data_IF_470038121706
#
_entry.id   IF_470038121706
#
_cell.length_a   1.000
_cell.length_b   1.000
_cell.length_c   1.000
_cell.angle_alpha   90.00
_cell.angle_beta   90.00
_cell.angle_gamma   90.00
#
_symmetry.space_group_name_H-M   'P 1'
#
loop_
_entity.id
_entity.type
_entity.pdbx_description
1 polymer ?
#
# COMPACT_ATOMS: atom_id res chain seq x y z
N UNK A 1 -32.81 16.12 -20.58
CA UNK A 1 -32.75 15.43 -19.51
C UNK A 1 -33.05 16.82 -18.16
N UNK A 2 -32.42 18.02 -18.56
CA UNK A 2 -33.09 18.91 -17.70
C UNK A 2 -34.78 19.21 -17.32
N UNK A 3 -34.74 19.50 -18.19
CA UNK A 3 -36.81 18.89 -18.46
C UNK A 3 -37.63 17.75 -17.91
N UNK A 4 -36.59 16.76 -17.87
CA UNK A 4 -37.38 15.63 -17.69
C UNK A 4 -37.12 15.25 -16.02
N UNK A 5 -36.43 15.86 -14.87
CA UNK A 5 -36.09 15.41 -13.54
C UNK A 5 -37.25 17.05 -12.91
N UNK A 6 -37.70 17.97 -13.65
CA UNK A 6 -38.29 18.81 -13.15
C UNK A 6 -37.53 19.95 -11.54
N UNK A 7 -35.87 19.67 -12.27
CA UNK A 7 -35.08 20.25 -11.27
C UNK A 7 -34.92 22.20 -11.36
N UNK A 8 -35.51 22.57 -12.62
CA UNK A 8 -35.28 23.63 -12.79
C UNK A 8 -33.66 24.51 -12.30
N UNK A 9 -32.53 23.43 -12.96
CA UNK A 9 -31.51 23.16 -13.17
C UNK A 9 -30.88 23.51 -14.69
N UNK A 10 -29.97 24.71 -15.14
CA UNK A 10 -29.39 24.47 -16.59
C UNK A 10 -28.45 23.25 -16.90
N UNK A 11 -28.46 22.95 -17.84
CA UNK A 11 -27.88 21.71 -18.52
C UNK A 11 -26.51 21.38 -18.23
N UNK A 12 -25.77 22.49 -17.89
CA UNK A 12 -24.07 22.76 -17.80
C UNK A 12 -24.21 22.37 -16.20
N UNK A 13 -25.04 22.96 -15.38
CA UNK A 13 -24.92 22.73 -13.87
C UNK A 13 -25.33 21.72 -13.63
N UNK A 14 -26.01 20.93 -13.93
CA UNK A 14 -27.20 19.55 -13.99
C UNK A 14 -25.46 17.81 -14.22
N UNK A 15 -24.86 18.49 -15.52
CA UNK A 15 -23.71 17.77 -15.76
C UNK A 15 -22.63 17.74 -15.04
N UNK A 16 -22.33 19.36 -14.55
CA UNK A 16 -21.53 19.27 -13.25
C UNK A 16 -21.63 18.46 -11.53
N UNK A 17 -23.11 18.62 -11.37
CA UNK A 17 -23.44 17.89 -10.10
C UNK A 17 -22.98 16.01 -10.80
N UNK A 18 -23.67 15.69 -11.78
CA UNK A 18 -23.44 14.33 -12.28
C UNK A 18 -22.08 13.86 -12.04
N UNK A 19 -20.85 14.84 -12.26
CA UNK A 19 -19.51 14.19 -12.33
C UNK A 19 -18.71 14.46 -10.98
N UNK A 20 -19.68 15.35 -10.02
CA UNK A 20 -19.18 15.30 -8.81
C UNK A 20 -19.63 13.99 -7.91
N UNK A 21 -20.93 13.85 -7.85
CA UNK A 21 -21.46 12.14 -7.72
C UNK A 21 -20.38 11.28 -8.27
N UNK A 22 -20.36 11.32 -9.55
CA UNK A 22 -19.16 10.14 -9.95
C UNK A 22 -17.82 10.68 -9.33
N UNK A 23 -17.22 11.76 -8.76
CA UNK A 23 -15.99 12.16 -8.07
C UNK A 23 -16.18 11.56 -6.16
N UNK A 24 -17.44 11.03 -6.05
CA UNK A 24 -17.68 10.33 -4.86
C UNK A 24 -18.60 11.31 -3.84
N UNK A 25 -18.84 12.26 -4.29
CA UNK A 25 -19.86 13.04 -3.41
C UNK A 25 -20.93 12.39 -3.06
N UNK A 26 -21.45 13.04 -1.93
CA UNK A 26 -22.79 12.07 -1.46
C UNK A 26 -23.99 13.04 -1.81
N UNK A 27 -24.34 12.53 -2.81
CA UNK A 27 -25.46 13.22 -3.63
C UNK A 27 -26.96 13.44 -2.78
N UNK A 28 -27.26 13.16 -1.55
CA UNK A 28 -28.46 13.51 -1.06
C UNK A 28 -27.57 15.02 0.19
N UNK A 29 -26.37 14.88 0.56
CA UNK A 29 -25.87 16.34 0.82
C UNK A 29 -25.84 17.64 -0.34
N UNK A 30 -25.69 16.96 -1.23
CA UNK A 30 -25.45 18.06 -2.68
C UNK A 30 -26.69 18.70 -3.20
N UNK A 31 -27.68 17.76 -3.07
CA UNK A 31 -29.39 18.37 -3.45
C UNK A 31 -29.92 18.77 -2.12
N UNK A 32 -29.35 18.75 -0.29
CA UNK A 32 -29.70 19.85 0.44
C UNK A 32 -29.00 21.19 0.22
N UNK A 33 -27.54 21.12 -0.42
CA UNK A 33 -26.96 22.45 -0.51
C UNK A 33 -27.57 23.44 -1.47
N UNK A 34 -28.24 22.66 -2.78
CA UNK A 34 -29.00 23.37 -3.78
C UNK A 34 -29.93 23.47 -3.29
N UNK A 35 -30.65 22.89 -2.49
CA UNK A 35 -32.27 23.37 -2.39
C UNK A 35 -32.15 24.63 -1.36
N UNK A 36 -31.13 24.65 -0.24
CA UNK A 36 -30.66 25.72 0.62
C UNK A 36 -30.41 27.49 -0.06
N UNK A 37 -28.98 26.65 -1.29
CA UNK A 37 -28.67 27.84 -1.96
C UNK A 37 -29.87 28.38 -3.07
N UNK A 38 -30.95 27.89 -3.24
CA UNK A 38 -31.87 28.29 -4.11
C UNK A 38 -33.03 29.00 -3.14
N UNK A 39 -33.39 28.80 -1.99
CA UNK A 39 -33.73 29.32 -1.04
C UNK A 39 -33.09 30.39 -0.69
N UNK A 40 -31.84 31.14 -0.67
CA UNK A 40 -31.09 32.22 -0.34
C UNK A 40 -30.92 33.24 -1.13
N UNK A 41 -31.00 32.70 -2.48
CA UNK A 41 -30.09 33.33 -3.65
C UNK A 41 -31.00 33.46 -5.48
N UNK A 42 -32.17 32.77 -4.65
CA UNK A 42 -33.54 33.28 -5.99
C UNK A 42 -32.94 32.46 -7.44
N UNK A 43 -33.16 32.83 -8.77
CA UNK A 43 -32.80 32.37 -9.99
C UNK A 43 -31.59 32.17 -10.77
N UNK A 44 -30.57 33.15 -10.09
CA UNK A 44 -29.50 33.90 -10.32
C UNK A 44 -28.05 32.40 -9.70
N UNK A 45 -28.66 31.28 -9.40
CA UNK A 45 -28.14 30.29 -8.40
C UNK A 45 -26.50 29.88 -9.23
N UNK A 46 -26.33 30.38 -10.33
CA UNK A 46 -25.40 29.62 -11.36
C UNK A 46 -23.74 30.20 -10.97
N UNK A 47 -23.69 31.46 -10.49
CA UNK A 47 -22.25 32.10 -10.60
C UNK A 47 -21.88 31.82 -9.14
N UNK A 48 -22.99 32.04 -7.91
CA UNK A 48 -21.92 31.26 -6.49
C UNK A 48 -22.17 29.91 -6.12
N UNK A 49 -23.19 28.52 -6.89
CA UNK A 49 -22.80 27.58 -7.08
C UNK A 49 -21.49 27.20 -7.75
N UNK A 50 -20.75 27.83 -9.02
CA UNK A 50 -19.62 27.76 -9.45
C UNK A 50 -18.36 28.14 -8.02
N UNK A 51 -18.54 29.44 -7.30
CA UNK A 51 -17.76 29.53 -6.02
C UNK A 51 -17.50 28.62 -5.02
N UNK A 52 -19.03 28.40 -4.85
CA UNK A 52 -19.24 26.95 -3.73
C UNK A 52 -18.64 25.78 -4.09
N UNK A 53 -18.50 25.40 -5.44
CA UNK A 53 -17.99 24.25 -5.97
C UNK A 53 -16.11 24.47 -6.12
N UNK A 54 -16.06 25.48 -6.64
CA UNK A 54 -14.65 25.73 -6.63
C UNK A 54 -14.11 25.54 -4.98
N UNK A 55 -14.77 26.58 -3.97
CA UNK A 55 -14.20 25.81 -2.60
C UNK A 55 -14.07 24.48 -2.11
N UNK A 56 -15.49 23.85 -2.77
CA UNK A 56 -15.37 22.61 -2.44
C UNK A 56 -14.43 21.73 -3.21
N UNK A 57 -14.10 21.95 -4.03
CA UNK A 57 -13.09 21.29 -5.07
C UNK A 57 -11.64 22.13 -4.95
N UNK A 58 -11.30 22.88 -4.08
CA UNK A 58 -10.11 23.08 -3.39
C UNK A 58 -10.06 22.62 -2.04
N UNK A 59 -11.35 22.60 -0.85
CA UNK A 59 -11.48 21.56 -0.07
C UNK A 59 -10.64 20.42 0.23
N UNK A 60 -11.34 19.70 -0.46
CA UNK A 60 -10.61 18.43 -0.77
C UNK A 60 -9.81 17.51 -1.38
N UNK A 61 -8.96 18.71 -2.01
CA UNK A 61 -7.98 17.96 -2.78
C UNK A 61 -6.22 19.38 -2.53
N UNK A 62 -6.35 19.41 -1.46
CA UNK A 62 -5.42 20.46 -0.51
C UNK A 62 -5.12 20.54 0.91
N UNK A 63 -4.99 19.48 1.26
CA UNK A 63 -5.26 19.49 2.92
C UNK A 63 -4.29 18.04 3.02
N UNK A 64 -2.70 18.13 2.56
CA UNK A 64 -1.81 17.81 3.04
C UNK A 64 -0.25 18.29 2.56
N UNK A 65 -0.45 20.05 3.25
CA UNK A 65 0.59 20.47 2.66
C UNK A 65 1.48 21.04 3.69
N UNK A 66 1.82 20.00 4.57
CA UNK A 66 3.00 20.13 5.78
C UNK A 66 3.40 18.92 6.17
N UNK A 67 4.04 17.66 5.16
CA UNK A 67 4.36 16.73 5.23
C UNK A 67 4.66 16.29 3.88
N UNK A 68 5.48 16.96 3.09
CA UNK A 68 6.06 16.09 1.90
C UNK A 68 5.85 17.43 0.32
N UNK A 69 6.72 17.70 0.11
CA UNK A 69 6.83 18.47 -1.36
C UNK A 69 6.36 17.68 -2.22
N UNK A 70 5.06 17.67 -2.70
CA UNK A 70 4.95 16.63 -3.96
C UNK A 70 4.83 17.25 -4.99
N UNK A 71 5.82 16.95 -6.19
CA UNK A 71 6.30 17.10 -6.67
C UNK A 71 5.16 16.81 -8.22
N UNK A 72 4.98 17.53 -8.75
CA UNK A 72 3.77 16.89 -10.17
C UNK A 72 4.30 15.76 -11.21
N UNK A 73 3.60 14.86 -10.52
CA UNK A 73 4.52 13.28 -12.00
C UNK A 73 4.34 13.56 -13.04
N UNK A 74 4.19 14.43 -13.61
CA UNK A 74 3.62 15.23 -15.16
C UNK A 74 4.57 16.05 -15.69
N UNK A 75 5.41 16.54 -14.68
CA UNK A 75 6.79 17.74 -14.99
C UNK A 75 7.69 16.81 -14.72
N UNK A 76 8.11 15.64 -14.62
CA UNK A 76 9.39 14.88 -14.56
C UNK A 76 9.98 14.59 -15.81
N UNK A 77 10.96 15.03 -16.05
CA UNK A 77 12.00 14.76 -17.20
C UNK A 77 12.36 13.65 -16.58
N UNK A 78 12.28 12.42 -17.57
CA UNK A 78 12.53 11.26 -17.41
C UNK A 78 13.93 10.83 -16.33
N UNK A 79 14.89 11.81 -15.89
CA UNK A 79 16.14 11.17 -15.70
C UNK A 79 16.72 11.98 -14.69
N UNK A 80 15.46 12.99 -13.93
CA UNK A 80 16.43 13.60 -13.01
C UNK A 80 15.45 12.91 -11.14
N UNK A 81 16.47 12.73 -10.27
CA UNK A 81 16.22 12.28 -8.67
C UNK A 81 15.64 13.83 -8.13
N UNK A 82 14.50 13.32 -7.77
CA UNK A 82 13.62 14.59 -6.81
C UNK A 82 14.29 15.71 -5.87
N UNK A 83 15.53 15.18 -5.17
CA UNK A 83 16.18 16.11 -4.67
C UNK A 83 17.71 16.90 -5.59
N UNK A 84 17.55 16.96 -6.46
CA UNK A 84 18.10 17.38 -7.58
C UNK A 84 17.02 18.38 -7.89
N UNK A 85 15.73 18.41 -7.83
CA UNK A 85 15.04 19.56 -8.15
C UNK A 85 14.86 20.20 -7.30
N UNK A 86 14.66 19.70 -5.67
CA UNK A 86 15.40 20.71 -4.76
C UNK A 86 16.28 21.76 -4.66
N UNK A 87 17.27 21.12 -5.18
CA UNK A 87 18.48 21.87 -4.99
C UNK A 87 18.70 22.93 -6.01
N UNK A 88 18.07 22.50 -7.24
CA UNK A 88 17.81 23.76 -8.52
C UNK A 88 16.96 24.81 -7.88
N UNK A 89 15.73 24.22 -7.16
CA UNK A 89 15.12 25.34 -6.76
C UNK A 89 16.14 26.17 -5.91
N UNK A 90 16.43 25.79 -5.01
CA UNK A 90 17.33 26.06 -3.48
C UNK A 90 18.31 26.96 -4.10
N UNK A 91 19.13 26.72 -4.90
CA UNK A 91 20.04 27.60 -5.79
C UNK A 91 19.42 28.89 -6.89
N UNK A 92 18.41 28.51 -7.43
CA UNK A 92 17.33 29.85 -8.29
C UNK A 92 17.17 30.52 -6.59
N UNK A 93 16.35 30.10 -6.12
CA UNK A 93 16.44 31.02 -4.85
C UNK A 93 17.69 32.35 -3.87
N UNK A 94 18.33 31.49 -4.01
CA UNK A 94 19.57 32.05 -2.92
C UNK A 94 20.15 33.12 -3.92
N UNK A 95 20.27 32.39 -5.65
CA UNK A 95 20.61 34.08 -6.74
C UNK A 95 19.79 34.68 -6.63
N UNK A 96 18.72 34.50 -6.43
CA UNK A 96 17.60 35.70 -7.08
C UNK A 96 18.04 36.79 -5.17
N UNK A 97 17.61 36.23 -4.26
CA UNK A 97 18.09 36.85 -3.35
C UNK A 97 19.47 37.56 -3.36
N UNK A 98 19.99 36.93 -3.53
CA UNK A 98 21.76 37.70 -4.17
C UNK A 98 21.16 38.84 -5.51
N UNK A 99 20.32 39.26 -6.06
CA UNK A 99 20.10 40.45 -6.60
C UNK A 99 20.97 39.86 -7.94
N UNK A 100 20.44 38.41 -8.87
CA UNK A 100 21.64 38.22 -9.23
C UNK A 100 22.42 37.57 -9.34
N UNK A 101 22.75 36.56 -10.89
CA UNK A 101 24.24 35.91 -10.71
C UNK A 101 25.60 36.44 -10.79
N UNK A 102 25.55 37.74 -11.32
CA UNK A 102 26.96 38.88 -11.11
C UNK A 102 26.75 38.74 -9.77
N UNK A 103 26.23 38.99 -9.06
CA UNK A 103 26.46 39.78 -7.42
C UNK A 103 26.20 39.31 -6.77
N UNK A 104 26.58 37.86 -6.90
CA UNK A 104 26.78 36.28 -5.79
C UNK A 104 28.10 36.39 -5.28
N UNK A 105 28.67 37.06 -3.89
CA UNK A 105 30.25 37.22 -4.15
C UNK A 105 30.34 35.97 -3.95
N UNK A 106 31.94 35.65 -3.77
CA UNK A 106 32.85 34.74 -3.94
C UNK A 106 33.41 34.50 -2.63
N UNK A 107 32.52 34.25 -1.51
CA UNK A 107 32.94 34.10 -0.26
C UNK A 107 34.40 33.06 -0.20
N UNK A 108 35.09 33.09 0.81
CA UNK A 108 35.68 31.86 1.32
C UNK A 108 35.29 30.22 1.71
N UNK A 109 33.92 30.91 2.52
CA UNK A 109 33.49 29.72 2.80
C UNK A 109 32.62 28.70 1.64
N UNK A 110 32.45 29.35 0.74
CA UNK A 110 31.72 28.93 -1.09
C UNK A 110 32.73 28.14 -1.48
N UNK A 111 34.10 28.71 -1.16
CA UNK A 111 35.12 28.08 -2.26
C UNK A 111 35.51 26.77 -1.41
N UNK A 112 35.75 26.98 -0.02
CA UNK A 112 35.57 25.51 1.02
C UNK A 112 34.91 24.66 0.81
N UNK A 113 33.25 24.84 0.51
CA UNK A 113 32.15 24.22 0.62
C UNK A 113 32.43 23.38 -0.66
N UNK A 114 32.72 23.95 -1.99
CA UNK A 114 32.71 23.59 -3.47
C UNK A 114 33.77 22.65 -3.35
N UNK A 115 35.19 22.57 -2.40
CA UNK A 115 36.32 21.90 -2.79
C UNK A 115 35.91 20.63 -1.97
N UNK A 116 35.01 20.53 -0.76
CA UNK A 116 34.55 19.45 -0.29
C UNK A 116 33.22 18.85 -0.94
N UNK A 117 32.71 19.34 -1.71
CA UNK A 117 31.35 19.22 -2.73
C UNK A 117 31.52 17.39 -3.36
N UNK A 118 32.76 17.35 -3.70
CA UNK A 118 33.35 16.02 -4.38
C UNK A 118 33.46 14.76 -3.45
N UNK A 119 34.11 14.98 -2.28
CA UNK A 119 34.01 14.22 -0.79
C UNK A 119 32.27 13.97 -0.70
N UNK A 120 31.29 14.84 -0.90
CA UNK A 120 30.27 14.59 0.62
C UNK A 120 29.55 14.18 -0.90
N UNK A 121 29.99 14.21 -2.24
CA UNK A 121 29.51 13.39 -2.92
C UNK A 121 29.48 11.58 -3.34
N UNK A 122 30.69 11.53 -3.06
CA UNK A 122 31.38 10.24 -2.88
C UNK A 122 31.08 9.55 -1.81
N UNK A 123 30.86 10.35 -0.15
CA UNK A 123 30.43 9.68 0.72
C UNK A 123 28.94 9.30 0.74
N UNK A 124 28.16 10.40 -0.07
CA UNK A 124 26.55 9.82 -0.46
C UNK A 124 26.55 8.61 -1.21
N UNK A 125 26.87 8.35 -2.59
CA UNK A 125 27.21 7.16 -3.62
C UNK A 125 27.76 5.78 -2.47
N UNK A 126 28.51 5.84 -1.65
CA UNK A 126 28.56 4.82 -0.71
C UNK A 126 27.65 4.76 0.21
N UNK A 127 26.91 5.36 0.90
CA UNK A 127 25.88 5.04 1.64
C UNK A 127 24.78 4.40 0.58
N UNK A 128 24.32 5.20 -0.50
CA UNK A 128 23.40 4.73 -0.98
C UNK A 128 23.41 3.31 -1.33
N UNK A 129 24.95 3.14 -2.22
CA UNK A 129 25.22 1.33 -2.01
C UNK A 129 25.47 0.56 -1.22
N UNK A 130 25.65 1.22 0.17
CA UNK A 130 25.27 0.62 1.45
C UNK A 130 24.04 0.11 1.62
N UNK A 131 23.09 1.11 1.48
CA UNK A 131 21.87 1.21 1.88
C UNK A 131 21.19 0.10 0.65
N UNK A 132 21.52 0.12 -0.53
CA UNK A 132 20.79 -0.88 -1.29
C UNK A 132 20.83 -2.02 -0.79
N UNK A 133 22.50 -2.38 -0.75
CA UNK A 133 22.80 -3.99 -0.06
C UNK A 133 22.14 -4.11 1.31
N UNK A 134 21.80 -3.55 2.08
CA UNK A 134 21.06 -3.38 3.20
C UNK A 134 19.81 -4.07 3.23
N UNK A 135 18.81 -2.91 2.20
CA UNK A 135 17.67 -3.34 1.68
C UNK A 135 17.41 -4.87 0.72
N UNK A 136 18.22 -5.02 0.32
CA UNK A 136 18.83 -6.66 -0.05
C UNK A 136 18.68 -7.75 0.94
N UNK A 137 19.31 -7.46 1.79
CA UNK A 137 19.84 -8.43 2.95
C UNK A 137 18.43 -8.68 3.66
N UNK A 138 18.28 -7.13 3.96
CA UNK A 138 16.57 -7.55 4.99
C UNK A 138 15.57 -7.75 3.69
N UNK A 139 14.88 -7.57 2.44
CA UNK A 139 14.16 -8.57 2.31
C UNK A 139 14.67 -9.74 1.62
N UNK A 140 15.35 -10.25 1.23
CA UNK A 140 15.75 -11.84 1.30
C UNK A 140 15.54 -12.31 2.51
N UNK A 141 15.74 -11.84 3.80
CA UNK A 141 15.56 -12.25 4.63
C UNK A 141 14.08 -12.41 5.28
N UNK A 142 13.37 -11.12 5.05
CA UNK A 142 11.87 -11.35 5.34
C UNK A 142 10.98 -12.40 4.37
N UNK A 143 11.67 -12.34 3.15
CA UNK A 143 10.92 -13.72 1.78
C UNK A 143 11.57 -15.08 2.66
N UNK A 144 12.80 -15.76 3.71
CA UNK A 144 13.09 -16.38 3.82
C UNK A 144 12.15 -17.02 5.44
N UNK A 145 11.60 -15.64 6.09
CA UNK A 145 10.88 -16.24 6.94
C UNK A 145 9.54 -15.92 6.98
N UNK A 146 8.96 -15.40 6.01
CA UNK A 146 7.81 -15.88 4.57
C UNK A 146 7.69 -16.75 4.77
N UNK A 147 8.63 -17.52 4.34
CA UNK A 147 8.64 -19.13 3.60
C UNK A 147 8.12 -19.85 5.07
N UNK A 148 9.31 -19.68 5.75
CA UNK A 148 9.30 -20.59 7.02
C UNK A 148 8.18 -20.34 7.89
N UNK A 149 6.95 -19.12 7.70
CA UNK A 149 5.95 -18.90 8.58
C UNK A 149 4.77 -19.67 7.78
N UNK A 150 5.18 -19.99 6.19
CA UNK A 150 4.08 -20.82 5.50
C UNK A 150 4.37 -22.36 5.55
N UNK A 151 5.58 -22.82 6.15
CA UNK A 151 5.99 -24.46 6.10
C UNK A 151 5.17 -24.44 7.02
N UNK A 152 5.64 -24.09 8.68
CA UNK A 152 5.26 -23.61 9.82
C UNK A 152 3.72 -24.36 9.86
N UNK A 153 3.09 -23.55 9.35
CA UNK A 153 1.58 -23.40 8.90
C UNK A 153 0.58 -24.61 8.25
N UNK A 154 1.68 -24.84 7.33
CA UNK A 154 1.08 -26.34 6.97
C UNK A 154 1.53 -27.54 7.81
N UNK A 155 2.87 -27.46 8.73
CA UNK A 155 3.21 -28.49 9.23
C UNK A 155 1.86 -28.36 10.42
N UNK A 156 1.54 -27.35 11.19
CA UNK A 156 0.46 -27.46 12.07
C UNK A 156 -0.63 -27.63 11.28
N UNK A 157 -1.53 -27.57 10.17
CA UNK A 157 -2.75 -28.70 9.39
C UNK A 157 -2.11 -29.41 9.54
N UNK A 158 -1.24 -30.41 8.77
CA UNK A 158 -1.11 -31.72 8.68
C UNK A 158 -1.07 -32.26 10.12
N UNK A 159 -0.41 -32.17 11.21
CA UNK A 159 -0.63 -32.49 12.79
C UNK A 159 -1.86 -32.23 12.95
N UNK A 160 -2.79 -31.85 12.87
CA UNK A 160 -3.93 -31.65 12.98
C UNK A 160 -4.90 -32.26 12.53
N UNK A 161 -4.32 -32.55 11.14
CA UNK A 161 -5.18 -33.53 10.75
C UNK A 161 -4.90 -35.24 10.73
N UNK A 162 -3.71 -35.39 11.18
CA UNK A 162 -3.06 -36.44 11.46
C UNK A 162 -3.81 -37.19 12.92
N UNK A 163 -4.10 -36.07 13.39
CA UNK A 163 -4.68 -36.09 15.06
C UNK A 163 -6.16 -36.85 14.95
N UNK A 164 -6.54 -35.78 13.71
CA UNK A 164 -8.63 -36.14 13.81
C UNK A 164 -8.62 -37.96 12.83
N UNK A 165 -7.17 -37.88 12.11
CA UNK A 165 -7.60 -39.13 11.51
C UNK A 165 -7.45 -40.41 11.82
N UNK A 166 -6.36 -40.59 13.27
CA UNK A 166 -6.11 -41.06 14.22
C UNK A 166 -6.77 -41.31 15.25
N UNK A 167 -7.84 -40.39 15.97
CA UNK A 167 -9.04 -40.30 16.47
C UNK A 167 -10.14 -40.90 15.80
N UNK A 168 -10.23 -41.12 14.34
CA UNK A 168 -11.40 -41.40 13.64
C UNK A 168 -10.96 -43.25 13.69
N UNK A 169 -9.89 -43.37 13.37
CA UNK A 169 -9.63 -44.61 13.33
C UNK A 169 -9.97 -45.64 14.95
N UNK A 170 -9.87 -45.17 15.60
CA UNK A 170 -9.86 -45.49 16.86
C UNK A 170 -11.04 -45.42 17.41
N UNK A 171 -11.90 -44.71 16.93
CA UNK A 171 -13.61 -44.76 17.18
C UNK A 171 -14.40 -45.83 16.10
N UNK A 172 -13.64 -45.81 14.94
CA UNK A 172 -13.84 -46.85 14.03
C UNK A 172 -13.70 -48.29 14.68
N UNK A 173 -12.60 -48.36 15.58
CA UNK A 173 -11.76 -49.53 16.01
C UNK A 173 -13.31 -49.91 17.55
N UNK A 174 -13.41 -49.08 18.18
CA UNK A 174 -14.33 -49.95 19.17
C UNK A 174 -16.15 -49.61 18.75
N UNK A 175 -16.30 -49.40 17.61
CA UNK A 175 -17.14 -49.75 17.15
C UNK A 175 -17.62 -51.33 16.72
N UNK A 176 -16.13 -51.73 15.97
CA UNK A 176 -15.88 -52.83 15.68
C UNK A 176 -16.17 -53.85 16.85
N UNK A 177 -15.77 -53.54 18.03
CA UNK A 177 -15.89 -54.62 18.75
C UNK A 177 -17.45 -54.35 19.59
N UNK A 178 -17.96 -53.14 19.93
CA UNK A 178 -19.09 -53.20 20.07
C UNK A 178 -20.29 -53.80 19.15
N UNK A 179 -20.44 -54.10 17.89
CA UNK A 179 -21.09 -54.38 16.99
C UNK A 179 -20.34 -55.98 16.60
N UNK A 180 -19.56 -55.85 16.99
CA UNK A 180 -18.50 -57.40 15.94
C UNK A 180 -18.70 -57.37 14.94
N UNK A 181 -19.19 -56.34 14.38
CA UNK A 181 -18.51 -56.07 12.44
C UNK A 181 -17.19 -55.98 12.36
N UNK A 182 -16.10 -56.90 11.59
CA UNK A 182 -15.36 -56.57 10.88
C UNK A 182 -15.48 -55.38 10.08
N UNK A 183 -15.94 -54.96 8.89
CA UNK A 183 -16.20 -54.14 8.28
C UNK A 183 -15.55 -52.15 8.77
N UNK A 184 -16.07 -52.33 9.83
CA UNK A 184 -15.00 -51.57 10.88
C UNK A 184 -13.63 -51.56 11.49
N UNK A 185 -13.43 -52.64 11.23
CA UNK A 185 -11.60 -52.42 11.42
C UNK A 185 -11.15 -52.44 9.90
N UNK A 186 -11.66 -52.95 9.27
CA UNK A 186 -10.80 -52.46 7.45
C UNK A 186 -11.15 -50.85 7.02
N UNK A 187 -12.40 -50.22 7.61
CA UNK A 187 -12.03 -48.73 7.87
C UNK A 187 -10.95 -47.93 8.52
N UNK A 188 -11.04 -48.80 10.07
CA UNK A 188 -9.91 -47.47 10.73
C UNK A 188 -8.54 -48.11 10.04
N UNK A 189 -8.50 -49.25 9.71
CA UNK A 189 -7.07 -49.68 8.63
C UNK A 189 -6.64 -48.64 7.40
N UNK A 190 -7.77 -48.21 6.56
CA UNK A 190 -7.84 -46.90 5.75
C UNK A 190 -7.19 -46.06 6.23
N UNK A 191 -7.85 -45.22 7.31
CA UNK A 191 -7.51 -44.11 8.32
C UNK A 191 -6.06 -44.01 8.52
N UNK A 192 -5.84 -45.49 9.53
CA UNK A 192 -4.29 -45.63 9.47
C UNK A 192 -3.23 -45.36 8.41
N UNK A 193 -3.24 -45.89 7.30
CA UNK A 193 -2.69 -45.81 6.32
C UNK A 193 -2.52 -44.73 5.60
N UNK A 194 -3.25 -43.93 5.52
CA UNK A 194 -3.73 -42.31 5.34
C UNK A 194 -2.64 -41.46 6.58
N UNK A 195 -3.10 -41.69 7.97
CA UNK A 195 -2.24 -41.31 9.00
C UNK A 195 -0.76 -41.49 8.71
N UNK A 196 -0.39 -42.75 8.24
CA UNK A 196 1.06 -42.73 8.11
C UNK A 196 1.70 -42.11 7.06
N UNK A 197 0.99 -41.96 5.82
CA UNK A 197 1.59 -41.05 4.91
C UNK A 197 1.68 -39.52 5.24
N UNK A 198 0.45 -38.89 6.02
CA UNK A 198 0.73 -37.71 6.62
C UNK A 198 2.01 -37.13 7.81
N UNK A 199 2.26 -38.86 8.40
CA UNK A 199 3.33 -38.57 9.74
C UNK A 199 4.63 -38.42 8.28
N UNK A 200 5.12 -38.95 7.43
CA UNK A 200 5.86 -38.77 6.14
C UNK A 200 6.20 -37.92 5.89
N UNK A 201 4.72 -37.00 5.51
CA UNK A 201 4.64 -35.65 4.81
C UNK A 201 5.08 -34.86 6.08
N UNK A 202 4.80 -34.63 7.15
CA UNK A 202 5.27 -33.99 8.65
C UNK A 202 6.67 -33.89 8.88
N UNK A 203 7.16 -34.96 8.65
CA UNK A 203 8.62 -35.32 8.36
C UNK A 203 9.44 -34.96 7.44
N UNK A 204 9.23 -35.00 6.23
CA UNK A 204 9.88 -34.26 4.72
C UNK A 204 9.47 -32.60 5.26
N UNK A 205 8.74 -32.05 5.64
CA UNK A 205 8.34 -30.59 6.16
C UNK A 205 9.20 -30.11 7.06
N UNK A 206 9.26 -31.40 8.15
CA UNK A 206 10.02 -30.64 9.48
C UNK A 206 11.61 -30.66 8.82
N UNK A 207 12.66 -31.29 8.04
CA UNK A 207 13.87 -31.27 7.87
C UNK A 207 13.93 -30.37 6.66
N UNK A 208 13.16 -29.68 6.09
CA UNK A 208 13.07 -28.65 4.85
C UNK A 208 12.73 -26.88 6.08
N UNK A 209 11.75 -27.00 7.05
CA UNK A 209 12.02 -26.06 8.23
C UNK A 209 13.48 -26.04 9.15
N UNK A 210 13.83 -27.13 9.77
CA UNK A 210 15.01 -26.98 9.97
C UNK A 210 16.46 -26.67 8.80
N UNK A 211 16.10 -27.13 7.76
CA UNK A 211 16.90 -26.05 6.59
C UNK A 211 17.19 -24.71 6.74
N UNK A 212 15.96 -24.77 6.56
CA UNK A 212 15.30 -23.06 5.91
C UNK A 212 15.75 -22.46 7.72
N UNK A 213 15.33 -22.88 9.09
CA UNK A 213 15.90 -22.26 10.10
C UNK A 213 17.47 -22.34 10.27
N UNK A 214 17.85 -22.93 9.86
CA UNK A 214 19.49 -22.75 9.59
C UNK A 214 20.48 -21.49 8.86
N UNK A 215 19.70 -21.56 7.88
CA UNK A 215 19.41 -20.14 6.90
C UNK A 215 19.47 -18.79 7.86
N UNK A 216 18.58 -18.90 8.70
CA UNK A 216 18.53 -17.41 9.01
C UNK A 216 19.40 -17.89 10.95
N UNK A 217 19.44 -18.27 11.21
CA UNK A 217 21.02 -18.75 12.27
C UNK A 217 22.06 -17.94 12.15
#
# INVERSE_FOLDING_TARGET
MSQLLNTGLDAYSLALCIRLCESGTNPEALAGLIKDLRAKAGPKVTTWLWAVMKLLLLSHGQASVERGFSTNKQVAVENLAELSYIFKRVICEAVKNHGGLLNVSISKELKASVRQARHRYAAYLDEQKKQALSRQATSKRKELEQELDKMLGRRSKLQKTLKCLLESADRFSEEAEAKNDLTYLVKANSFRRTAKEKELEIASVEKEIHAKTALLS
#
